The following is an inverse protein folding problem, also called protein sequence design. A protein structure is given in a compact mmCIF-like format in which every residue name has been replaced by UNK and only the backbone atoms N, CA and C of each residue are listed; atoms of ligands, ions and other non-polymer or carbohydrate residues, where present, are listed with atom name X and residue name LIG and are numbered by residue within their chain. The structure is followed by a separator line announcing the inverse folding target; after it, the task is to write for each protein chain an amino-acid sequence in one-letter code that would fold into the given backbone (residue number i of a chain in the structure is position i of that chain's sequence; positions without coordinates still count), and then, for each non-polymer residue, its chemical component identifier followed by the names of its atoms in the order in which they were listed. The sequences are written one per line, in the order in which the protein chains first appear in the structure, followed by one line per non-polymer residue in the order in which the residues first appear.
data_IF_635929847880
#
_entry.id   IF_635929847880
#
_cell.length_a   1.000
_cell.length_b   1.000
_cell.length_c   1.000
_cell.angle_alpha   90.00
_cell.angle_beta   90.00
_cell.angle_gamma   90.00
#
_symmetry.space_group_name_H-M   'P 1'
#
loop_
_entity.id
_entity.type
_entity.pdbx_description
1 polymer ?
#
# COMPACT_ATOMS: atom_id res chain seq x y z
N UNK A 1 -18.71 10.72 -2.56
CA UNK A 1 -17.99 9.36 -1.78
C UNK A 1 -17.21 9.01 -2.97
N UNK A 2 -15.93 8.97 -2.89
CA UNK A 2 -14.74 8.64 -3.99
C UNK A 2 -14.38 7.31 -3.93
N UNK A 3 -15.66 6.58 -4.84
CA UNK A 3 -15.34 5.30 -5.54
C UNK A 3 -13.85 5.57 -6.04
N UNK A 4 -12.77 5.42 -5.52
CA UNK A 4 -10.92 5.19 -6.28
C UNK A 4 -11.51 3.90 -6.05
N UNK A 5 -12.24 3.48 -6.91
CA UNK A 5 -11.76 1.75 -7.65
C UNK A 5 -11.01 1.89 -9.08
N UNK A 6 -9.88 1.36 -8.38
CA UNK A 6 -9.05 1.31 -9.83
C UNK A 6 -9.54 0.07 -10.41
N UNK A 7 -10.40 -0.06 -11.45
CA UNK A 7 -10.90 -0.62 -11.97
C UNK A 7 -9.84 -1.50 -12.96
N UNK A 8 -9.27 -2.66 -11.90
CA UNK A 8 -8.89 -3.59 -12.96
C UNK A 8 -9.83 -4.46 -13.44
N UNK A 9 -10.71 -4.03 -13.97
CA UNK A 9 -12.04 -5.05 -14.86
C UNK A 9 -11.40 -5.59 -16.03
N UNK A 10 -11.53 -6.83 -15.96
CA UNK A 10 -11.25 -7.86 -16.87
C UNK A 10 -12.43 -7.67 -17.97
N UNK A 11 -12.28 -7.32 -19.28
CA UNK A 11 -12.86 -6.54 -20.33
C UNK A 11 -13.42 -8.71 -20.80
N UNK A 12 -14.96 -8.94 -20.16
CA UNK A 12 -16.14 -9.51 -20.73
C UNK A 12 -15.68 -10.96 -21.34
N UNK A 13 -16.57 -12.18 -20.36
CA UNK A 13 -17.22 -13.08 -20.86
C UNK A 13 -15.70 -14.45 -21.83
N UNK A 14 -15.60 -14.80 -21.45
CA UNK A 14 -15.91 -16.55 -22.09
C UNK A 14 -14.88 -17.35 -21.89
N UNK A 15 -15.40 -18.44 -21.16
CA UNK A 15 -14.68 -19.94 -20.94
C UNK A 15 -13.66 -19.91 -19.81
N UNK A 16 -14.11 -21.11 -19.12
CA UNK A 16 -13.13 -21.33 -17.98
C UNK A 16 -11.87 -22.04 -18.85
N UNK A 17 -11.17 -21.51 -18.23
CA UNK A 17 -9.33 -21.59 -18.18
C UNK A 17 -8.99 -22.10 -16.86
N UNK A 18 -9.08 -23.57 -16.21
CA UNK A 18 -7.93 -24.10 -15.98
C UNK A 18 -6.68 -23.41 -15.60
N UNK A 19 -6.55 -22.71 -14.52
CA UNK A 19 -5.12 -22.04 -14.55
C UNK A 19 -4.24 -23.62 -14.27
N UNK A 20 -3.16 -23.42 -14.21
CA UNK A 20 -2.28 -24.90 -14.24
C UNK A 20 -1.41 -24.35 -13.21
N UNK A 21 -0.98 -25.13 -12.39
CA UNK A 21 -0.58 -25.11 -10.89
C UNK A 21 0.99 -25.06 -11.71
N UNK A 22 1.46 -23.84 -11.06
CA UNK A 22 3.02 -23.89 -10.22
C UNK A 22 4.04 -24.51 -11.14
N UNK A 23 4.26 -23.37 -11.74
CA UNK A 23 6.26 -23.06 -11.95
C UNK A 23 6.33 -22.09 -12.29
N UNK A 24 7.11 -21.23 -11.90
CA UNK A 24 8.59 -20.10 -12.59
C UNK A 24 9.03 -19.87 -13.57
N UNK A 25 7.84 -19.64 -14.47
CA UNK A 25 8.12 -18.42 -15.41
C UNK A 25 7.38 -17.15 -15.84
N UNK A 26 6.59 -17.01 -14.53
CA UNK A 26 5.93 -15.27 -14.69
C UNK A 26 6.64 -14.85 -13.44
N UNK A 27 7.79 -14.88 -12.91
CA UNK A 27 8.40 -14.05 -12.37
C UNK A 27 9.30 -13.03 -12.41
N UNK A 28 9.57 -13.33 -14.00
CA UNK A 28 10.50 -12.39 -14.64
C UNK A 28 9.91 -11.20 -15.26
N UNK A 29 8.95 -11.10 -15.99
CA UNK A 29 8.54 -10.18 -16.28
C UNK A 29 7.56 -8.56 -15.50
N UNK A 30 7.52 -9.28 -14.29
CA UNK A 30 6.95 -8.28 -13.30
C UNK A 30 7.99 -7.80 -11.94
N UNK A 31 8.90 -8.14 -12.21
CA UNK A 31 9.80 -7.35 -11.48
C UNK A 31 10.27 -5.89 -12.15
N UNK A 32 10.22 -5.34 -11.75
CA UNK A 32 10.43 -3.69 -11.81
C UNK A 32 12.22 -3.48 -12.02
N UNK A 33 12.59 -3.53 -13.34
CA UNK A 33 13.36 -3.43 -14.02
C UNK A 33 14.40 -2.11 -13.38
N UNK A 34 14.22 -1.68 -12.15
CA UNK A 34 14.66 -0.52 -11.83
C UNK A 34 16.34 -0.37 -12.66
N UNK A 35 17.05 0.08 -13.84
CA UNK A 35 18.15 0.63 -13.15
C UNK A 35 18.02 1.80 -12.00
N UNK A 36 18.77 1.43 -11.45
CA UNK A 36 19.07 2.48 -10.29
C UNK A 36 18.93 3.57 -10.78
N UNK A 37 17.95 4.41 -11.10
CA UNK A 37 17.87 6.01 -11.93
C UNK A 37 18.08 7.04 -10.20
N UNK A 38 18.79 6.95 -10.18
CA UNK A 38 19.48 8.00 -9.42
C UNK A 38 19.58 9.16 -10.86
N UNK A 39 18.47 10.21 -10.83
CA UNK A 39 18.16 10.70 -11.47
C UNK A 39 19.38 11.95 -11.89
N UNK A 40 19.99 11.78 -13.13
CA UNK A 40 21.10 12.85 -13.29
C UNK A 40 20.67 13.76 -12.41
N UNK A 41 21.86 14.14 -11.12
CA UNK A 41 21.59 15.20 -9.86
C UNK A 41 21.30 15.30 -8.99
N UNK A 42 20.56 13.69 -8.47
CA UNK A 42 20.44 13.33 -7.05
C UNK A 42 21.25 12.55 -6.45
N UNK A 43 21.58 13.09 -5.21
CA UNK A 43 22.05 12.24 -4.51
C UNK A 43 21.68 10.84 -4.03
N UNK A 44 22.74 9.24 -4.25
CA UNK A 44 22.40 8.14 -3.12
C UNK A 44 21.44 8.39 -2.04
N UNK A 45 20.48 7.11 -2.26
CA UNK A 45 19.48 7.39 -1.50
C UNK A 45 20.63 6.98 0.30
N UNK A 46 20.44 7.97 1.15
CA UNK A 46 21.39 6.93 2.55
C UNK A 46 20.62 5.57 3.08
N UNK A 47 19.32 5.24 3.04
CA UNK A 47 18.70 4.30 2.86
C UNK A 47 17.59 3.74 1.98
N UNK A 48 18.30 1.95 1.34
CA UNK A 48 17.14 1.93 0.79
C UNK A 48 16.01 1.31 1.49
N UNK A 49 14.89 0.96 1.75
CA UNK A 49 14.18 0.68 2.92
C UNK A 49 13.48 -1.02 1.94
N UNK A 50 13.75 -0.43 0.98
CA UNK A 50 13.24 -1.64 -0.04
C UNK A 50 14.27 -2.02 -1.10
N UNK A 51 15.08 -3.24 -0.97
CA UNK A 51 15.98 -3.90 -2.30
C UNK A 51 14.82 -3.91 -3.43
N UNK A 52 15.27 -3.09 -4.81
CA UNK A 52 14.98 -2.84 -5.83
C UNK A 52 14.25 -4.38 -6.50
N UNK A 53 15.52 -5.35 -6.64
CA UNK A 53 15.28 -6.89 -6.77
C UNK A 53 13.99 -7.66 -6.15
N UNK A 54 13.21 -7.08 -5.40
CA UNK A 54 11.98 -7.25 -4.43
C UNK A 54 10.80 -6.71 -4.27
N UNK A 55 10.73 -5.58 -5.47
CA UNK A 55 9.87 -4.43 -5.47
C UNK A 55 9.52 -5.63 -6.99
N UNK A 56 7.89 -5.96 -6.36
CA UNK A 56 6.70 -6.50 -7.42
C UNK A 56 5.96 -5.49 -8.04
N UNK A 57 5.48 -5.02 -9.12
CA UNK A 57 4.49 -4.26 -9.72
C UNK A 57 3.08 -4.58 -9.51
N UNK A 58 3.01 -6.13 -9.82
CA UNK A 58 1.70 -6.65 -9.54
C UNK A 58 1.43 -6.98 -8.09
N UNK A 59 0.37 -7.27 -8.44
CA UNK A 59 -0.59 -7.73 -6.73
C UNK A 59 0.13 -9.74 -6.84
N UNK A 60 1.01 -9.56 -5.67
CA UNK A 60 1.37 -10.96 -5.14
C UNK A 60 0.24 -11.82 -5.11
N UNK A 61 -1.01 -11.29 -4.36
CA UNK A 61 -2.08 -12.16 -3.98
C UNK A 61 -3.70 -10.97 -4.55
N UNK A 62 -4.49 -11.67 -4.92
CA UNK A 62 -5.75 -11.15 -5.58
C UNK A 62 -6.56 -10.50 -4.19
N UNK A 63 -6.72 -9.50 -4.54
CA UNK A 63 -7.57 -9.08 -3.60
C UNK A 63 -9.40 -8.55 -3.56
N UNK A 64 -9.72 -8.52 -2.71
CA UNK A 64 -11.47 -7.78 -3.11
C UNK A 64 -11.24 -6.60 -2.54
N UNK A 65 -12.18 -5.88 -2.87
CA UNK A 65 -11.92 -4.04 -2.47
C UNK A 65 -11.89 -4.51 -0.93
N UNK A 66 -11.36 -3.50 -0.40
CA UNK A 66 -11.09 -3.61 1.30
C UNK A 66 -11.88 -2.77 1.69
N UNK A 67 -11.83 -2.85 2.91
CA UNK A 67 -12.56 -1.77 3.71
C UNK A 67 -12.56 -0.04 3.06
N UNK A 68 -13.53 0.85 3.35
CA UNK A 68 -13.89 1.84 3.08
C UNK A 68 -13.53 2.55 4.08
N UNK A 69 -13.15 4.40 4.21
CA UNK A 69 -12.68 4.73 5.20
C UNK A 69 -13.91 6.06 5.89
N UNK A 70 -14.36 5.96 7.18
CA UNK A 70 -14.92 6.89 7.25
C UNK A 70 -14.02 8.40 7.70
N UNK A 71 -15.15 8.87 6.87
CA UNK A 71 -15.01 10.22 6.48
C UNK A 71 -15.55 11.08 7.75
N UNK A 72 -14.75 11.42 8.66
CA UNK A 72 -14.79 12.66 9.49
C UNK A 72 -14.03 14.49 9.04
N UNK A 73 -15.08 15.18 9.80
CA UNK A 73 -14.53 16.45 9.50
C UNK A 73 -13.18 16.67 8.90
N UNK A 74 -12.88 17.28 7.97
CA UNK A 74 -10.93 17.72 7.30
C UNK A 74 -10.04 16.12 7.19
N UNK A 75 -11.37 14.78 7.09
CA UNK A 75 -10.19 13.77 6.94
C UNK A 75 -10.25 13.63 5.56
N UNK A 76 -11.40 14.04 4.67
CA UNK A 76 -11.21 13.11 3.49
C UNK A 76 -10.19 13.21 2.30
N UNK A 77 -9.10 14.42 2.77
CA UNK A 77 -7.95 14.51 1.88
C UNK A 77 -6.52 13.22 2.55
N UNK A 78 -6.55 13.04 3.75
CA UNK A 78 -6.14 11.79 4.02
C UNK A 78 -6.56 10.81 3.86
N UNK A 79 -7.87 10.69 4.10
CA UNK A 79 -8.64 9.20 2.97
C UNK A 79 -7.98 8.98 2.04
N UNK A 80 -8.32 10.26 0.87
CA UNK A 80 -7.62 9.23 -0.29
C UNK A 80 -6.58 9.42 -0.59
N UNK A 81 -5.47 10.26 -0.04
CA UNK A 81 -4.06 9.97 0.30
C UNK A 81 -3.83 8.70 1.07
N UNK A 82 -4.69 7.93 1.78
CA UNK A 82 -4.36 6.50 2.51
C UNK A 82 -5.05 5.22 1.25
N UNK A 83 -5.69 5.52 0.59
CA UNK A 83 -6.67 4.79 -0.35
C UNK A 83 -5.21 3.87 -1.55
N UNK A 84 -4.97 5.85 -1.90
CA UNK A 84 -4.52 5.78 -3.07
C UNK A 84 -2.63 4.61 -2.41
N UNK A 85 -2.14 4.71 -1.44
CA UNK A 85 -1.00 4.27 -0.60
C UNK A 85 -1.46 2.84 -0.45
N UNK A 86 -2.61 2.32 0.04
CA UNK A 86 -3.27 1.11 0.62
C UNK A 86 -3.28 -0.27 -0.61
N UNK A 87 -3.62 0.80 -2.07
CA UNK A 87 -4.04 0.05 -3.45
C UNK A 87 -2.66 0.02 -4.51
N UNK A 88 -1.58 0.59 -3.88
CA UNK A 88 -0.10 0.91 -4.67
C UNK A 88 0.51 -0.62 -4.89
N UNK A 89 0.49 -1.20 -5.88
CA UNK A 89 0.75 -2.86 -5.34
C UNK A 89 2.35 -3.17 -5.17
N UNK A 90 3.34 -2.30 -5.48
CA UNK A 90 4.81 -2.45 -4.83
C UNK A 90 4.67 -1.98 -3.38
N UNK A 91 3.79 -0.95 -2.98
CA UNK A 91 4.11 -0.74 -1.64
C UNK A 91 3.21 -1.47 -0.57
N UNK A 92 1.85 -2.05 -1.28
CA UNK A 92 0.81 -3.08 -0.44
C UNK A 92 1.50 -4.20 -0.11
N UNK A 93 2.44 -4.44 -1.35
CA UNK A 93 3.39 -5.91 -1.34
C UNK A 93 4.24 -5.64 0.14
N UNK A 94 4.91 -4.97 0.04
CA UNK A 94 6.05 -4.79 1.22
C UNK A 94 5.19 -4.25 2.27
N UNK A 95 4.09 -3.54 2.83
CA UNK A 95 3.50 -3.62 4.15
C UNK A 95 2.69 -4.60 4.52
N UNK A 96 2.46 -5.30 3.76
CA UNK A 96 1.78 -6.44 3.95
C UNK A 96 3.01 -8.01 4.60
N UNK A 97 4.16 -7.20 3.95
CA UNK A 97 4.99 -8.83 4.74
C UNK A 97 5.46 -8.80 5.50
N UNK A 98 5.26 -7.15 6.73
CA UNK A 98 5.33 -7.03 7.93
C UNK A 98 7.03 -6.59 8.41
N UNK A 99 7.58 -6.55 6.96
CA UNK A 99 9.27 -7.07 7.04
C UNK A 99 9.77 -5.28 7.88
N UNK A 100 9.18 -4.51 7.96
CA UNK A 100 9.72 -3.35 8.76
C UNK A 100 9.58 -3.17 10.02
N UNK A 101 7.49 -3.77 10.75
CA UNK A 101 7.85 -4.03 11.88
C UNK A 101 8.73 -5.02 12.66
N UNK A 102 8.86 -5.84 12.33
CA UNK A 102 9.91 -6.85 12.84
C UNK A 102 11.43 -6.35 12.69
N UNK A 103 11.85 -5.30 12.57
CA UNK A 103 13.50 -4.48 12.31
C UNK A 103 13.04 -3.54 12.96
N UNK A 104 11.99 -3.25 13.47
CA UNK A 104 11.75 -1.25 14.12
C UNK A 104 12.42 -0.92 14.87
N UNK A 105 13.05 -0.37 15.74
CA UNK A 105 13.86 0.01 16.60
C UNK A 105 13.16 1.49 16.97
N UNK A 106 12.58 2.00 16.68
CA UNK A 106 11.39 3.48 16.54
C UNK A 106 10.38 2.96 18.11
N UNK A 107 11.06 3.74 18.84
CA UNK A 107 10.16 4.06 20.27
C UNK A 107 9.55 5.12 19.97
N UNK A 108 8.11 5.19 20.31
CA UNK A 108 6.72 5.84 19.75
C UNK A 108 6.17 5.39 18.36
N UNK A 109 5.75 6.93 17.92
CA UNK A 109 5.13 6.48 16.46
C UNK A 109 6.30 6.36 15.36
N UNK A 110 5.83 5.37 14.49
CA UNK A 110 6.64 4.95 13.46
C UNK A 110 5.30 4.85 11.96
N UNK A 111 5.43 5.54 11.33
CA UNK A 111 4.64 5.61 10.07
C UNK A 111 4.78 4.69 9.45
N UNK A 112 5.87 3.72 9.40
CA UNK A 112 5.80 2.51 8.82
C UNK A 112 5.30 1.31 9.06
N UNK A 113 5.38 0.81 10.58
CA UNK A 113 4.29 0.55 11.30
C UNK A 113 3.12 0.82 11.29
N UNK A 114 2.70 2.07 11.28
CA UNK A 114 1.21 2.25 10.80
C UNK A 114 0.68 1.72 9.87
N UNK A 115 0.96 2.29 8.47
CA UNK A 115 0.89 1.93 6.94
C UNK A 115 1.02 0.26 7.34
N UNK A 116 1.85 -0.22 7.66
CA UNK A 116 1.65 -1.48 7.29
C UNK A 116 0.16 -2.03 8.37
N UNK A 117 0.24 -1.64 9.63
CA UNK A 117 -0.81 -2.04 10.27
C UNK A 117 -2.43 -1.78 9.42
N UNK A 118 -2.17 -0.58 8.80
CA UNK A 118 -3.46 -0.11 7.61
C UNK A 118 -3.89 -0.25 6.61
N UNK A 119 -2.61 -0.92 6.07
CA UNK A 119 -2.96 -1.99 4.62
C UNK A 119 -3.75 -3.22 5.06
N UNK A 120 -3.03 -3.69 5.90
CA UNK A 120 -3.51 -5.15 6.53
C UNK A 120 -4.72 -5.31 7.22
N UNK A 121 -5.27 -3.83 7.68
CA UNK A 121 -6.82 -4.03 7.97
C UNK A 121 -7.96 -3.92 6.89
N UNK A 122 -7.37 -2.67 6.19
CA UNK A 122 -8.31 -2.37 4.81
C UNK A 122 -8.55 -3.54 4.36
N UNK A 123 -7.63 -4.50 3.92
CA UNK A 123 -7.10 -5.31 2.70
C UNK A 123 -8.25 -6.63 3.19
N UNK A 124 -8.76 -6.90 4.41
CA UNK A 124 -8.66 -8.20 5.16
C UNK A 124 -10.22 -7.66 5.49
N UNK A 125 -10.77 -6.28 5.51
CA UNK A 125 -12.36 -6.12 6.04
C UNK A 125 -13.09 -5.58 4.77
N UNK A 126 -13.44 -6.69 3.74
CA UNK A 126 -14.24 -5.87 2.78
C UNK A 126 -15.44 -5.69 2.54
N UNK A 127 -16.45 -4.48 2.41
CA UNK A 127 -17.38 -4.69 2.74
C UNK A 127 -17.92 -3.71 4.48
N UNK A 128 -16.93 -3.19 4.89
CA UNK A 128 -16.67 -2.49 6.05
C UNK A 128 -16.03 -1.19 5.86
N UNK A 129 -16.36 -0.35 6.89
CA UNK A 129 -15.64 1.22 7.05
C UNK A 129 -15.07 1.13 8.48
N UNK A 130 -13.81 1.76 8.57
CA UNK A 130 -13.11 1.70 8.87
C UNK A 130 -12.47 3.09 9.34
N UNK A 131 -12.02 3.67 10.69
CA UNK A 131 -11.95 4.89 10.95
C UNK A 131 -10.12 4.71 11.23
N UNK A 132 -9.41 5.46 10.33
CA UNK A 132 -8.14 5.33 10.35
C UNK A 132 -7.20 6.27 11.72
N UNK A 133 -7.50 6.19 13.14
CA UNK A 133 -7.48 6.72 13.92
C UNK A 133 -6.56 7.31 14.46
N UNK A 134 -5.17 6.27 14.49
CA UNK A 134 -3.94 6.66 14.86
C UNK A 134 -2.84 7.07 13.49
N UNK A 135 -3.30 7.25 12.70
CA UNK A 135 -3.20 7.92 11.60
C UNK A 135 -3.55 9.55 11.60
N UNK A 136 -4.52 9.38 11.70
CA UNK A 136 -5.33 10.85 11.76
C UNK A 136 -4.83 11.47 12.85
N UNK A 137 -4.56 10.90 14.32
CA UNK A 137 -4.43 11.53 15.42
C UNK A 137 -2.99 11.63 15.81
N UNK A 138 -2.11 11.73 14.53
CA UNK A 138 -0.47 12.45 14.45
C UNK A 138 -0.83 13.58 13.42
N UNK A 139 -1.15 14.02 12.46
CA UNK A 139 -1.41 14.45 11.29
C UNK A 139 -2.35 15.83 11.83
N UNK A 140 -2.90 15.62 12.72
CA UNK A 140 -4.52 16.59 13.07
C UNK A 140 -3.74 17.08 14.40
N UNK A 141 -2.26 16.58 15.30
CA UNK A 141 -1.59 16.81 16.11
C UNK A 141 -0.61 17.91 15.92
N UNK A 142 -0.78 18.73 14.39
CA UNK A 142 0.46 19.43 14.22
C UNK A 142 -0.43 20.83 14.20
N UNK A 143 -1.57 20.93 14.34
CA UNK A 143 -2.88 21.87 13.82
C UNK A 143 -3.69 22.47 14.88
N UNK A 144 -3.07 21.97 16.39
CA UNK A 144 -3.10 22.76 17.90
C UNK A 144 -2.54 22.97 18.67
N UNK A 145 -0.98 23.18 18.35
CA UNK A 145 0.48 23.96 18.75
C UNK A 145 0.17 25.47 17.99
N UNK A 146 -0.68 25.66 17.11
CA UNK A 146 -0.48 26.98 16.88
C UNK A 146 -1.85 28.11 16.77
N UNK A 147 -2.70 27.91 17.50
CA UNK A 147 -3.46 28.93 18.39
C UNK A 147 -2.90 29.23 19.91
#
# INVERSE_FOLDING_TARGET
MLKLVVLGAPVENSTFLHVPSRNNIVSSLFKCRFPAVVAEGMAPPQRILFPPENIYMDWQQRWRAGAGLHNSDNTCFLNSVLQCLTYTPPLANYLLSREHSRSCRQQGFCVMCRMENHVNTVLRWSGRVIYPSAIISVLTRESFQVL
#
